data_IF_328194833583
#
_entry.id   IF_328194833583
#
_cell.length_a   1.000
_cell.length_b   1.000
_cell.length_c   1.000
_cell.angle_alpha   90.00
_cell.angle_beta   90.00
_cell.angle_gamma   90.00
#
_symmetry.space_group_name_H-M   'P 1'
#
loop_
_entity.id
_entity.type
_entity.pdbx_description
1 polymer ?
#
# COMPACT_ATOMS: atom_id res chain seq x y z
N UNK A 1 5.36 33.32 -13.31
CA UNK A 1 5.13 31.74 -13.77
C UNK A 1 6.61 31.55 -14.07
N UNK A 2 7.12 32.77 -15.23
CA UNK A 2 8.83 32.42 -15.52
C UNK A 2 9.46 31.95 -14.16
N UNK A 3 9.44 33.00 -12.83
CA UNK A 3 10.35 32.97 -11.94
C UNK A 3 10.49 31.58 -11.23
N UNK A 4 9.31 31.16 -11.03
CA UNK A 4 8.98 29.86 -10.44
C UNK A 4 9.31 28.42 -11.41
N UNK A 5 9.44 29.00 -12.34
CA UNK A 5 9.45 28.16 -13.66
C UNK A 5 11.77 27.86 -13.57
N UNK A 6 11.56 28.92 -13.68
CA UNK A 6 13.48 29.00 -13.55
C UNK A 6 14.10 28.67 -11.99
N UNK A 7 13.34 29.04 -11.32
CA UNK A 7 14.19 28.42 -9.83
C UNK A 7 13.51 27.15 -9.65
N UNK A 8 12.54 26.22 -10.27
CA UNK A 8 12.22 24.86 -10.13
C UNK A 8 13.14 23.98 -10.88
N UNK A 9 13.32 24.74 -12.19
CA UNK A 9 14.49 23.94 -13.17
C UNK A 9 15.34 24.07 -12.50
N UNK A 10 16.00 24.64 -12.42
CA UNK A 10 18.12 25.42 -11.80
C UNK A 10 17.98 25.14 -10.10
N UNK A 11 17.02 25.46 -9.54
CA UNK A 11 17.42 24.76 -7.95
C UNK A 11 16.83 23.72 -7.55
N UNK A 12 15.71 23.56 -7.66
CA UNK A 12 14.72 22.54 -6.87
C UNK A 12 14.93 20.94 -7.74
N UNK A 13 14.96 20.94 -8.97
CA UNK A 13 15.55 20.26 -9.78
C UNK A 13 16.95 19.49 -9.59
N UNK A 14 18.07 20.11 -9.31
CA UNK A 14 19.25 19.77 -9.05
C UNK A 14 19.49 19.04 -7.98
N UNK A 15 18.78 19.75 -6.76
CA UNK A 15 18.81 19.50 -5.75
C UNK A 15 18.06 17.95 -4.99
N UNK A 16 16.86 18.05 -5.80
CA UNK A 16 15.64 17.01 -5.80
C UNK A 16 16.87 15.66 -6.54
N UNK A 17 17.17 16.04 -7.49
CA UNK A 17 17.73 14.76 -7.96
C UNK A 17 19.37 14.48 -7.36
N UNK A 18 20.24 15.51 -6.91
CA UNK A 18 20.87 14.59 -5.80
C UNK A 18 20.51 14.28 -4.78
N UNK A 19 19.67 14.73 -3.83
CA UNK A 19 19.10 13.79 -2.89
C UNK A 19 18.56 12.73 -3.05
N UNK A 20 17.98 12.56 -4.25
CA UNK A 20 17.59 11.14 -5.13
C UNK A 20 18.46 10.36 -5.27
N UNK A 21 19.22 10.50 -5.75
CA UNK A 21 20.95 9.86 -5.66
C UNK A 21 20.87 9.48 -4.74
N UNK A 22 21.29 10.20 -3.68
CA UNK A 22 22.25 9.60 -2.49
C UNK A 22 20.74 8.31 -1.68
N UNK A 23 19.81 8.85 -1.40
CA UNK A 23 18.60 7.88 -1.32
C UNK A 23 18.74 6.73 -1.54
N UNK A 24 18.52 7.00 -2.97
CA UNK A 24 18.75 5.42 -3.86
C UNK A 24 19.82 4.50 -3.50
N UNK A 25 21.23 5.02 -3.45
CA UNK A 25 22.12 4.16 -3.00
C UNK A 25 22.23 3.95 -1.73
N UNK A 26 21.51 4.85 -0.91
CA UNK A 26 21.42 4.30 0.55
C UNK A 26 20.47 3.39 0.75
N UNK A 27 19.11 3.20 0.08
CA UNK A 27 18.20 2.13 0.15
C UNK A 27 18.66 1.01 -0.85
N UNK A 28 19.99 0.79 -1.57
CA UNK A 28 20.09 -0.21 -2.59
C UNK A 28 21.24 -0.80 -1.54
N UNK A 29 21.78 -0.12 -0.82
CA UNK A 29 23.11 -0.57 -0.16
C UNK A 29 21.99 -1.21 1.01
N UNK A 30 21.15 -0.50 1.79
CA UNK A 30 20.25 -1.23 3.22
C UNK A 30 19.52 -2.58 2.28
N UNK A 31 18.98 -2.81 1.13
CA UNK A 31 18.30 -3.92 0.43
C UNK A 31 19.38 -5.08 0.75
N UNK A 32 20.50 -4.79 0.53
CA UNK A 32 21.67 -5.57 0.07
C UNK A 32 22.54 -6.27 0.99
N UNK A 33 22.52 -5.15 2.24
CA UNK A 33 23.22 -5.43 3.38
C UNK A 33 22.17 -6.34 4.46
N UNK A 34 20.58 -5.65 4.23
CA UNK A 34 19.54 -5.56 5.28
C UNK A 34 18.62 -6.96 4.90
N UNK A 35 18.46 -7.27 3.62
CA UNK A 35 17.76 -8.32 2.67
C UNK A 35 16.33 -8.22 3.46
N UNK A 36 16.12 -9.50 4.66
CA UNK A 36 15.05 -9.66 4.87
C UNK A 36 14.62 -8.13 5.85
N UNK A 37 15.28 -7.99 6.92
CA UNK A 37 15.25 -7.08 8.03
C UNK A 37 14.36 -5.53 7.08
N UNK A 38 14.96 -5.17 5.92
CA UNK A 38 14.84 -4.21 5.21
C UNK A 38 13.40 -4.16 4.74
N UNK A 39 13.52 -5.53 3.99
CA UNK A 39 12.03 -5.95 3.01
C UNK A 39 10.96 -5.51 4.17
N UNK A 40 10.97 -6.49 5.27
CA UNK A 40 10.12 -6.59 6.46
C UNK A 40 9.74 -5.17 6.46
N UNK A 41 10.94 -4.12 7.04
CA UNK A 41 10.45 -2.50 7.65
C UNK A 41 9.93 -2.39 6.38
N UNK A 42 9.99 -2.07 5.45
CA UNK A 42 9.76 -0.86 3.77
C UNK A 42 8.56 -1.56 3.95
N UNK A 43 8.10 -2.68 4.38
CA UNK A 43 6.84 -3.68 3.44
C UNK A 43 5.43 -2.60 4.50
N UNK A 44 6.27 -3.26 6.19
CA UNK A 44 5.29 -2.76 7.52
C UNK A 44 4.63 -1.32 7.62
N UNK A 45 5.68 -0.71 7.00
CA UNK A 45 6.04 1.02 7.45
C UNK A 45 5.36 1.46 6.45
N UNK A 46 5.22 1.10 4.60
CA UNK A 46 4.18 1.49 3.47
C UNK A 46 3.30 2.31 3.78
N UNK A 47 2.12 1.41 4.62
CA UNK A 47 0.88 2.08 4.44
C UNK A 47 0.23 3.46 5.69
N UNK A 48 1.32 3.32 6.40
CA UNK A 48 1.61 4.62 7.32
C UNK A 48 2.29 5.58 6.68
N UNK A 49 3.16 5.37 5.87
CA UNK A 49 3.61 6.83 4.60
C UNK A 49 2.51 6.63 3.94
N UNK A 50 1.99 5.69 3.14
CA UNK A 50 0.48 6.18 2.54
C UNK A 50 -0.85 7.21 2.88
N UNK A 51 -0.67 6.75 4.29
CA UNK A 51 -1.61 7.48 5.12
C UNK A 51 -1.37 9.03 5.08
N UNK A 52 -0.38 9.40 5.55
CA UNK A 52 0.26 10.51 5.38
C UNK A 52 0.95 11.42 3.90
N UNK A 53 0.82 10.68 3.14
CA UNK A 53 0.84 11.33 1.23
C UNK A 53 2.78 11.28 1.43
N UNK A 54 3.45 10.70 2.84
CA UNK A 54 5.04 10.79 2.34
C UNK A 54 5.35 9.64 1.24
N UNK A 55 4.69 8.64 1.06
CA UNK A 55 5.01 7.88 -0.15
C UNK A 55 5.36 8.23 -1.38
N UNK A 56 4.82 9.50 -1.35
CA UNK A 56 5.04 9.85 -3.24
C UNK A 56 6.65 10.59 -2.76
N UNK A 57 7.25 10.26 -1.63
CA UNK A 57 8.84 11.05 -1.51
C UNK A 57 9.81 10.00 -2.14
N UNK A 58 8.63 8.59 -2.01
CA UNK A 58 9.28 7.43 -2.69
C UNK A 58 10.01 7.28 -3.89
N UNK A 59 8.70 8.06 -5.16
CA UNK A 59 9.07 8.02 -6.61
C UNK A 59 10.41 8.61 -7.43
N UNK A 60 11.00 9.59 -7.21
CA UNK A 60 11.96 9.80 -7.60
C UNK A 60 12.94 8.86 -7.16
N UNK A 61 13.30 8.29 -6.11
CA UNK A 61 14.26 7.53 -5.74
C UNK A 61 13.96 5.95 -6.84
N UNK A 62 12.83 5.79 -6.81
CA UNK A 62 12.69 4.29 -8.06
C UNK A 62 12.89 4.64 -8.96
N UNK A 63 12.91 5.92 -9.64
CA UNK A 63 13.37 6.97 -10.56
C UNK A 63 14.64 6.36 -10.94
N UNK A 64 15.32 7.08 -9.94
CA UNK A 64 16.46 7.33 -9.70
C UNK A 64 17.64 6.20 -9.85
N UNK A 65 16.47 4.69 -9.05
CA UNK A 65 17.08 3.17 -8.95
C UNK A 65 16.92 2.72 -10.85
N UNK A 66 15.78 3.16 -11.31
CA UNK A 66 15.92 2.13 -12.50
C UNK A 66 17.09 3.07 -13.28
N UNK A 67 17.10 4.60 -13.42
CA UNK A 67 18.10 5.10 -14.38
C UNK A 67 19.88 4.85 -14.10
N UNK A 68 19.78 4.24 -12.91
CA UNK A 68 21.41 4.04 -12.42
C UNK A 68 21.37 2.38 -12.30
N UNK A 69 20.56 1.75 -12.09
CA UNK A 69 21.01 0.35 -11.82
C UNK A 69 20.22 -0.45 -13.41
N UNK A 70 19.32 0.11 -13.99
CA UNK A 70 18.37 -0.98 -15.18
C UNK A 70 17.17 -1.09 -14.20
N UNK A 71 16.88 -1.68 -12.89
CA UNK A 71 16.02 -1.75 -11.99
C UNK A 71 15.48 -1.09 -10.85
N UNK A 72 14.48 -1.50 -10.77
CA UNK A 72 13.76 -0.89 -9.25
C UNK A 72 13.32 -2.22 -7.92
N UNK A 73 14.16 -2.74 -7.34
CA UNK A 73 14.03 -3.43 -5.71
C UNK A 73 13.08 -2.74 -4.59
N UNK A 74 12.77 -1.88 -5.25
CA UNK A 74 11.78 -1.08 -4.01
C UNK A 74 10.38 -1.18 -4.61
N UNK A 75 9.95 -1.38 -5.36
CA UNK A 75 8.77 -1.21 -6.24
C UNK A 75 8.29 -2.66 -5.44
N UNK A 76 8.38 -3.61 -5.57
CA UNK A 76 7.70 -4.70 -5.31
C UNK A 76 8.21 -5.32 -3.96
N UNK A 77 9.18 -4.48 -3.12
CA UNK A 77 8.71 -4.57 -1.65
C UNK A 77 7.81 -4.35 -1.08
N UNK A 78 7.11 -2.08 -1.45
CA UNK A 78 6.07 -1.75 -1.24
C UNK A 78 5.12 -2.14 -1.90
N UNK A 79 4.70 -2.53 -2.63
CA UNK A 79 3.59 -3.72 -3.06
C UNK A 79 3.10 -5.25 -2.19
N UNK A 80 3.64 -5.13 -1.22
CA UNK A 80 3.61 -6.27 -0.34
C UNK A 80 2.93 -5.34 0.38
N UNK A 81 2.54 -4.25 1.07
CA UNK A 81 2.22 -3.51 1.75
C UNK A 81 0.49 -3.58 1.10
N UNK A 82 0.66 -3.53 0.14
CA UNK A 82 -1.15 -3.37 -0.29
C UNK A 82 -1.32 -4.81 -0.48
N UNK A 83 -0.65 -5.76 -0.84
CA UNK A 83 -1.16 -7.74 -0.73
C UNK A 83 -1.34 -7.82 0.72
N UNK A 84 -0.51 -7.50 1.62
CA UNK A 84 -1.29 -7.59 2.93
C UNK A 84 -2.80 -7.07 3.56
N UNK A 85 -2.72 -5.75 2.86
CA UNK A 85 -4.51 -4.95 3.35
C UNK A 85 -5.12 -5.53 2.30
N UNK A 86 -4.96 -6.30 1.21
CA UNK A 86 -6.04 -6.85 0.34
C UNK A 86 -6.66 -8.06 1.19
N UNK A 87 -5.27 -8.93 1.77
CA UNK A 87 -5.67 -9.93 2.73
C UNK A 87 -6.41 -9.78 3.47
N UNK A 88 -6.11 -8.67 4.80
CA UNK A 88 -6.98 -7.97 5.63
C UNK A 88 -8.39 -7.74 5.29
N UNK A 89 -8.63 -7.11 4.26
CA UNK A 89 -9.94 -6.96 3.76
C UNK A 89 -10.82 -7.95 3.47
N UNK A 90 -10.21 -9.13 2.73
CA UNK A 90 -10.72 -10.24 2.58
C UNK A 90 -11.08 -10.86 3.66
N UNK A 91 -10.21 -10.65 4.98
CA UNK A 91 -10.64 -11.21 6.29
C UNK A 91 -12.07 -10.67 6.68
N UNK A 92 -11.91 -9.22 6.43
CA UNK A 92 -13.07 -8.59 6.96
C UNK A 92 -14.06 -8.53 6.49
N UNK A 93 -14.23 -9.03 4.71
CA UNK A 93 -15.53 -9.65 3.84
C UNK A 93 -16.15 -10.83 4.53
N UNK A 94 -15.35 -11.47 5.23
CA UNK A 94 -15.85 -12.93 5.54
C UNK A 94 -16.27 -12.79 6.89
N UNK A 95 -16.08 -11.92 7.62
CA UNK A 95 -16.08 -11.83 8.90
C UNK A 95 -17.29 -11.18 9.44
N UNK A 96 -17.57 -9.93 8.78
CA UNK A 96 -18.23 -8.43 9.12
C UNK A 96 -19.77 -9.23 8.72
N UNK A 97 -20.55 -8.63 9.39
CA UNK A 97 -22.15 -8.45 9.00
C UNK A 97 -22.86 -7.23 8.77
N UNK A 98 -21.97 -6.41 8.50
CA UNK A 98 -22.46 -4.93 8.36
C UNK A 98 -22.82 -5.07 6.81
N UNK A 99 -23.97 -4.87 6.04
CA UNK A 99 -24.19 -4.82 4.81
C UNK A 99 -23.55 -4.15 3.87
N UNK A 100 -23.09 -2.45 4.74
CA UNK A 100 -23.19 -1.49 3.96
C UNK A 100 -21.22 -1.78 3.74
N UNK A 101 -20.75 -2.06 4.60
CA UNK A 101 -19.17 -2.29 4.98
C UNK A 101 -19.04 -3.22 3.55
N UNK A 102 -19.63 -4.58 3.73
CA UNK A 102 -19.70 -5.18 2.52
C UNK A 102 -19.80 -5.42 1.20
N UNK A 103 -20.51 -4.02 0.87
CA UNK A 103 -20.97 -3.33 0.21
C UNK A 103 -19.26 -2.15 -0.69
N UNK A 104 -18.99 -1.85 0.39
CA UNK A 104 -17.63 -0.99 -0.03
C UNK A 104 -16.08 -2.04 -0.62
N UNK A 105 -16.60 -3.05 0.35
CA UNK A 105 -15.52 -4.52 0.23
C UNK A 105 -15.68 -4.46 -0.79
N UNK A 106 -16.83 -5.09 -1.76
CA UNK A 106 -16.95 -5.98 -2.70
C UNK A 106 -16.64 -4.35 -4.09
N UNK A 107 -16.58 -3.64 -4.08
CA UNK A 107 -16.02 -2.11 -5.12
C UNK A 107 -14.45 -2.18 -4.76
N UNK A 108 -13.94 -2.08 -3.41
CA UNK A 108 -12.64 -2.11 -3.08
C UNK A 108 -11.86 -2.63 -3.39
N UNK A 109 -12.16 -4.01 -3.13
CA UNK A 109 -11.19 -5.34 -2.93
C UNK A 109 -10.48 -5.47 -4.78
N UNK A 110 -11.45 -5.68 -5.81
CA UNK A 110 -11.22 -5.38 -7.12
C UNK A 110 -9.88 -4.70 -7.53
N UNK A 111 -10.17 -3.23 -6.68
CA UNK A 111 -9.12 -2.21 -6.93
C UNK A 111 -8.24 -2.65 -6.26
N UNK A 112 -8.50 -2.93 -5.09
CA UNK A 112 -6.92 -3.14 -4.29
C UNK A 112 -6.14 -4.04 -4.87
N UNK A 113 -6.84 -5.54 -5.54
CA UNK A 113 -6.24 -6.71 -6.17
C UNK A 113 -5.19 -5.97 -7.43
N UNK A 114 -5.80 -4.90 -7.96
CA UNK A 114 -5.09 -4.16 -9.45
C UNK A 114 -3.93 -3.01 -8.88
N UNK A 115 -3.34 -2.90 -7.24
CA UNK A 115 -2.79 -2.61 -6.81
C UNK A 115 -3.20 -1.14 -6.12
N UNK A 116 -3.90 -0.21 -6.44
CA UNK A 116 -4.93 0.91 -5.85
C UNK A 116 -5.12 0.03 -4.39
N UNK A 117 -5.01 0.98 -3.57
CA UNK A 117 -5.03 0.55 -1.73
C UNK A 117 -5.92 1.51 -1.32
N UNK A 118 -5.81 2.65 -1.65
CA UNK A 118 -6.72 3.49 -1.08
C UNK A 118 -7.81 3.49 -0.67
N UNK A 119 -9.06 2.71 -1.73
CA UNK A 119 -10.34 2.48 -1.18
C UNK A 119 -10.41 1.85 -0.02
N UNK A 120 -9.30 0.68 0.09
CA UNK A 120 -9.57 -0.50 1.22
C UNK A 120 -8.85 0.84 2.45
N UNK A 121 -7.71 1.18 2.30
CA UNK A 121 -7.36 1.55 3.10
C UNK A 121 -8.21 2.97 3.88
N UNK A 122 -8.47 3.87 3.21
CA UNK A 122 -9.35 4.77 3.85
C UNK A 122 -11.12 4.77 4.03
N UNK A 123 -11.63 3.63 3.41
CA UNK A 123 -12.93 2.97 3.36
C UNK A 123 -12.65 1.85 4.28
N UNK A 124 -12.18 1.32 4.85
CA UNK A 124 -12.23 -0.04 5.46
C UNK A 124 -11.37 -0.07 6.26
N UNK A 125 -9.82 -0.75 6.43
CA UNK A 125 -8.77 -0.95 6.82
C UNK A 125 -8.69 0.12 8.18
N UNK A 126 -8.67 1.34 7.71
CA UNK A 126 -8.08 2.33 8.58
C UNK A 126 -9.42 3.08 9.71
N UNK A 127 -10.69 3.04 9.01
CA UNK A 127 -11.71 3.17 10.21
C UNK A 127 -11.68 2.01 11.30
N UNK A 128 -11.79 0.85 10.50
CA UNK A 128 -11.54 -0.23 12.01
C UNK A 128 -10.47 -0.23 12.87
N UNK A 129 -9.10 0.39 12.49
CA UNK A 129 -8.16 0.50 13.33
C UNK A 129 -7.40 -0.63 13.52
N UNK A 130 -7.52 -1.81 13.95
CA UNK A 130 -7.15 -2.88 14.67
C UNK A 130 -6.62 -3.57 13.02
N UNK A 131 -7.70 -3.94 12.03
CA UNK A 131 -7.47 -4.55 10.52
C UNK A 131 -5.73 -3.40 9.97
N UNK A 132 -6.28 -1.96 10.12
CA UNK A 132 -4.80 -1.53 9.34
C UNK A 132 -3.86 -2.02 10.18
N UNK A 133 -3.66 -2.01 11.20
CA UNK A 133 -2.38 -2.38 11.82
C UNK A 133 -2.07 -3.97 11.55
N UNK A 134 -3.51 -5.17 11.44
CA UNK A 134 -2.68 -6.38 10.88
C UNK A 134 -2.65 -6.46 9.96
N UNK A 135 -2.98 -5.43 8.70
CA UNK A 135 -2.77 -5.36 7.66
C UNK A 135 -0.86 -4.93 7.18
N UNK A 136 -0.46 -4.23 8.02
CA UNK A 136 0.66 -3.24 8.22
C UNK A 136 1.51 -4.31 8.63
N UNK A 137 1.19 -5.30 9.33
CA UNK A 137 2.24 -6.46 10.19
C UNK A 137 2.20 -7.51 9.24
N UNK A 138 1.21 -8.16 8.27
CA UNK A 138 0.88 -8.86 8.01
C UNK A 138 1.62 -9.41 6.70
N UNK A 139 1.74 -7.63 5.58
CA UNK A 139 2.89 -7.33 4.89
C UNK A 139 4.21 -7.85 4.69
N UNK A 140 4.74 -7.50 6.04
CA UNK A 140 6.46 -8.32 6.45
C UNK A 140 6.36 -9.70 5.59
N UNK A 141 5.57 -10.31 6.16
CA UNK A 141 6.24 -11.60 5.58
C UNK A 141 6.33 -11.68 3.96
N UNK A 142 5.71 -11.21 3.29
CA UNK A 142 5.54 -10.95 1.55
C UNK A 142 6.83 -10.12 1.43
N UNK A 143 7.09 -9.06 2.08
CA UNK A 143 8.13 -7.91 2.12
C UNK A 143 9.71 -8.58 2.13
N UNK A 144 9.23 -8.95 3.30
CA UNK A 144 10.95 -9.84 3.80
C UNK A 144 11.40 -10.96 2.66
N UNK A 145 9.85 -12.02 2.07
CA UNK A 145 10.67 -12.59 1.32
C UNK A 145 11.21 -12.00 0.08
N UNK A 146 10.71 -10.87 -0.81
CA UNK A 146 10.62 -10.41 -1.93
C UNK A 146 12.13 -9.64 -1.91
N UNK A 147 12.32 -9.29 -0.81
CA UNK A 147 13.69 -8.26 -0.91
C UNK A 147 14.82 -9.79 -0.57
N UNK A 148 14.50 -10.59 0.22
CA UNK A 148 15.71 -11.99 0.31
C UNK A 148 15.95 -12.80 -1.06
N UNK A 149 14.53 -12.31 -2.02
CA UNK A 149 15.04 -13.24 -3.27
C UNK A 149 15.57 -11.41 -4.41
N UNK A 150 15.48 -10.59 -4.01
CA UNK A 150 16.36 -9.69 -4.73
C UNK A 150 15.18 -9.07 -6.20
N UNK A 151 13.58 -10.00 -5.67
CA UNK A 151 12.87 -9.61 -6.84
C UNK A 151 12.74 -8.22 -7.18
N UNK A 152 13.07 -7.07 -8.61
CA UNK A 152 12.86 -6.15 -9.15
C UNK A 152 11.69 -6.28 -10.02
N UNK A 153 11.47 -4.50 -10.31
CA UNK A 153 10.82 -4.19 -11.51
C UNK A 153 11.86 -3.64 -12.65
N UNK A 154 11.11 -3.93 -13.88
CA UNK A 154 12.18 -3.29 -14.82
C UNK A 154 11.52 -1.59 -15.13
N UNK A 155 10.59 -1.48 -14.38
CA UNK A 155 9.64 -0.39 -14.45
C UNK A 155 8.95 0.49 -13.40
N UNK A 156 8.37 1.56 -13.06
CA UNK A 156 7.32 2.04 -12.53
C UNK A 156 5.97 1.87 -13.16
N UNK A 157 5.09 1.27 -12.02
CA UNK A 157 3.61 0.97 -13.02
C UNK A 157 2.68 0.72 -11.54
N UNK A 158 0.94 0.33 -11.90
CA UNK A 158 0.65 0.21 -10.69
C UNK A 158 0.97 -1.46 -10.17
N UNK A 159 0.41 -1.54 -8.60
CA UNK A 159 1.33 -2.29 -7.57
C UNK A 159 1.00 -3.63 -8.13
N UNK A 160 0.63 -4.54 -7.23
CA UNK A 160 -0.65 -5.43 -7.02
C UNK A 160 0.06 -6.57 -7.98
N UNK A 161 -1.25 -7.32 -8.54
CA UNK A 161 -1.42 -8.36 -9.49
C UNK A 161 -0.74 -7.85 -10.60
N UNK A 162 -0.90 -6.32 -10.86
CA UNK A 162 -0.53 -6.11 -12.60
C UNK A 162 1.07 -5.38 -12.20
N UNK A 163 1.48 -5.37 -11.47
CA UNK A 163 3.11 -5.37 -11.63
C UNK A 163 3.92 -6.59 -12.17
N UNK A 164 3.39 -7.57 -11.52
CA UNK A 164 3.75 -8.92 -12.32
C UNK A 164 4.60 -8.91 -13.62
N UNK A 165 3.28 -8.01 -14.55
CA UNK A 165 4.35 -7.68 -16.10
C UNK A 165 5.39 -6.90 -16.48
N UNK A 166 5.42 -6.30 -15.34
CA UNK A 166 7.36 -5.40 -15.05
C UNK A 166 8.43 -6.43 -14.23
N UNK A 167 7.87 -7.68 -13.46
CA UNK A 167 8.73 -8.48 -13.22
C UNK A 167 9.73 -9.34 -14.52
N UNK A 168 10.57 -9.07 -14.39
CA UNK A 168 11.41 -10.27 -15.53
C UNK A 168 11.17 -11.98 -14.73
N UNK A 169 10.98 -12.40 -16.12
CA UNK A 169 10.50 -13.68 -15.91
C UNK A 169 10.85 -14.89 -15.17
N UNK A 170 12.00 -14.46 -14.75
CA UNK A 170 12.96 -15.23 -13.89
C UNK A 170 12.68 -15.35 -12.21
N UNK A 171 12.06 -14.03 -11.88
CA UNK A 171 11.72 -13.41 -10.92
C UNK A 171 10.09 -13.45 -10.32
N UNK A 172 9.27 -13.57 -11.45
CA UNK A 172 7.87 -13.53 -11.76
C UNK A 172 7.16 -14.46 -10.07
N UNK A 173 8.20 -15.52 -10.71
CA UNK A 173 7.15 -16.87 -9.57
C UNK A 173 7.68 -16.07 -7.83
N UNK A 174 8.41 -15.84 -7.88
CA UNK A 174 9.02 -15.11 -6.61
C UNK A 174 8.42 -14.37 -5.67
N UNK A 175 7.95 -13.17 -7.24
CA UNK A 175 6.82 -11.89 -6.84
C UNK A 175 5.30 -12.49 -6.10
N UNK A 176 4.90 -13.52 -7.03
CA UNK A 176 3.80 -14.10 -7.00
C UNK A 176 3.43 -15.02 -5.43
N UNK A 177 4.92 -15.31 -5.47
CA UNK A 177 5.04 -15.57 -3.77
C UNK A 177 4.69 -14.88 -2.88
N UNK A 178 5.56 -14.09 -2.82
CA UNK A 178 5.78 -13.21 -2.14
C UNK A 178 4.59 -12.02 -1.70
N UNK A 179 3.70 -12.07 -3.27
CA UNK A 179 2.23 -11.49 -3.09
C UNK A 179 1.28 -12.46 -2.22
N UNK A 180 1.34 -13.79 -2.15
CA UNK A 180 0.35 -14.88 -1.68
C UNK A 180 1.21 -14.54 -0.34
N UNK A 181 2.35 -14.72 0.31
CA UNK A 181 2.63 -14.84 1.73
C UNK A 181 1.84 -13.23 2.61
N UNK A 182 2.08 -12.23 1.52
CA UNK A 182 1.13 -11.05 2.46
C UNK A 182 0.16 -11.23 2.34
N UNK A 183 -1.03 -11.61 1.13
CA UNK A 183 -2.37 -11.68 1.53
C UNK A 183 -2.66 -13.03 2.37
N UNK A 184 -2.11 -13.97 2.51
CA UNK A 184 -2.53 -14.93 3.78
C UNK A 184 -1.98 -14.46 5.11
N UNK A 185 -0.57 -13.51 5.23
CA UNK A 185 -0.22 -13.01 6.54
C UNK A 185 -1.65 -11.83 6.51
N UNK A 186 -1.48 -10.80 5.99
CA UNK A 186 -2.78 -9.81 6.13
C UNK A 186 -3.85 -10.39 6.45
N UNK A 187 -4.58 -11.50 6.05
CA UNK A 187 -5.73 -12.54 6.16
C UNK A 187 -5.71 -13.27 7.67
N UNK A 188 -4.66 -13.93 8.01
CA UNK A 188 -4.81 -14.57 9.26
C UNK A 188 -4.55 -13.75 10.22
N UNK A 189 -4.03 -12.82 10.63
CA UNK A 189 -3.49 -11.77 11.30
C UNK A 189 -5.06 -11.11 11.57
N UNK A 190 -5.88 -10.74 10.34
CA UNK A 190 -7.11 -9.64 10.64
C UNK A 190 -8.61 -11.06 11.07
N UNK A 191 -8.23 -11.84 10.63
CA UNK A 191 -9.16 -12.96 11.02
C UNK A 191 -9.05 -13.32 12.39
N UNK A 192 -7.93 -13.58 12.93
CA UNK A 192 -7.77 -13.77 14.62
C UNK A 192 -7.75 -12.55 15.51
N UNK A 193 -7.53 -11.26 14.57
CA UNK A 193 -7.87 -10.02 15.49
C UNK A 193 -9.30 -9.91 15.52
N UNK A 194 -9.50 -9.55 16.93
CA UNK A 194 -11.25 -8.99 17.82
C UNK A 194 -10.94 -7.43 17.00
N UNK A 195 -11.89 -6.92 16.12
CA UNK A 195 -12.35 -5.71 15.72
C UNK A 195 -13.53 -5.37 16.15
N UNK A 196 -14.09 -4.59 16.09
CA UNK A 196 -15.38 -4.10 15.66
C UNK A 196 -15.91 -3.48 14.57
N UNK A 197 -17.13 -4.50 14.17
CA UNK A 197 -17.77 -4.00 12.99
C UNK A 197 -18.29 -2.65 13.33
N UNK A 198 -18.30 -1.44 12.02
CA UNK A 198 -18.95 -0.57 12.05
C UNK A 198 -19.91 -0.44 12.27
N UNK A 199 -20.97 0.31 13.60
CA UNK A 199 -22.49 -0.11 13.68
C UNK A 199 -23.23 0.63 12.42
N UNK A 200 -24.14 0.06 12.46
CA UNK A 200 -24.73 0.27 11.33
C UNK A 200 -26.15 1.43 12.03
N UNK A 201 -25.46 1.59 12.97
CA UNK A 201 -26.60 2.88 13.94
C UNK A 201 -26.22 4.65 13.57
N UNK A 202 -25.07 4.56 12.70
CA UNK A 202 -24.49 6.40 12.96
C UNK A 202 -25.07 6.39 11.46
N UNK A 203 -25.25 5.50 10.37
CA UNK A 203 -25.83 6.40 9.00
C UNK A 203 -27.21 6.45 9.15
N UNK A 204 -28.20 5.68 9.66
CA UNK A 204 -29.82 5.37 10.26
C UNK A 204 -29.89 6.61 11.14
N UNK A 205 -29.30 6.72 12.35
CA UNK A 205 -29.38 8.24 12.98
C UNK A 205 -29.40 9.50 11.92
N UNK A 206 -28.61 9.76 11.18
CA UNK A 206 -28.00 10.97 10.85
C UNK A 206 -29.27 11.32 9.50
N UNK A 207 -29.76 10.02 8.82
CA UNK A 207 -30.65 10.30 7.91
C UNK A 207 -32.43 9.94 8.42
N UNK A 208 -32.12 9.48 9.64
CA UNK A 208 -33.70 9.70 10.44
C UNK A 208 -33.35 11.15 11.53
N UNK A 209 -32.40 11.69 11.89
CA UNK A 209 -32.15 13.25 11.81
C UNK A 209 -32.72 14.14 11.18
N UNK A 210 -32.19 14.11 9.15
CA UNK A 210 -32.72 14.69 8.67
C UNK A 210 -33.76 14.45 8.37
N UNK A 211 -34.31 13.18 8.07
CA UNK A 211 -35.69 12.74 7.52
C UNK A 211 -36.70 13.73 8.59
N UNK A 212 -36.49 13.61 9.79
CA UNK A 212 -36.93 14.73 10.75
C UNK A 212 -37.03 15.98 11.03
N UNK A 213 -36.18 16.23 10.52
CA UNK A 213 -35.60 17.71 10.53
C UNK A 213 -36.88 18.08 9.08
N UNK A 214 -36.60 17.56 8.17
CA UNK A 214 -37.36 18.04 6.84
C UNK A 214 -38.55 17.76 7.36
N UNK A 215 -39.04 16.94 8.10
CA UNK A 215 -40.94 16.31 8.12
C UNK A 215 -41.43 17.45 9.32
N UNK A 216 -40.46 18.40 9.88
CA UNK A 216 -40.53 19.15 10.58
C UNK A 216 -40.82 20.59 10.47
N UNK A 217 -40.09 20.71 9.12
CA UNK A 217 -40.48 22.11 8.39
C UNK A 217 -41.72 22.33 8.04
N UNK A 218 -42.25 21.29 7.55
CA UNK A 218 -43.91 21.58 7.33
C UNK A 218 -44.80 22.05 7.73
#
# INVERSE_FOLDING_TARGET
LLVIGFGSLFIIHPLGAFLSEWLGIGVTYLIDKGGILIGALLSGTFLPLVMTGLHRALTPIEVSLIDTTGVDLLRPILAMAGAGQVGAGIAIYLKTKNKKLKKVLQGALPIGLMGIGEPLMFGVTLPLGKPFITACIGSIVGGAYVSVMKVASIGIGLSGLPLTLLIPQEMMIHYLIGTVLAYAGGFVLTYFTKWEDMGEDDSQTEENQVLNEVLHLK
#
